data_IF_591460631390
#
_entry.id   IF_591460631390
#
_cell.length_a   1.000
_cell.length_b   1.000
_cell.length_c   1.000
_cell.angle_alpha   90.00
_cell.angle_beta   90.00
_cell.angle_gamma   90.00
#
_symmetry.space_group_name_H-M   'P 1'
#
loop_
_entity.id
_entity.type
_entity.pdbx_description
1 polymer ?
#
# COMPACT_ATOMS: atom_id res chain seq x y z
N UNK A 1 -6.05 22.98 -3.14
CA UNK A 1 -5.96 22.12 -2.27
C UNK A 1 -5.08 21.27 -2.82
N UNK A 2 -3.64 20.89 -2.42
CA UNK A 2 -2.45 20.23 -2.63
C UNK A 2 -2.71 18.65 -3.08
N UNK A 3 -3.13 18.30 -4.27
CA UNK A 3 -3.26 16.96 -4.19
C UNK A 3 -1.86 16.58 -4.28
N UNK A 4 -1.23 15.73 -3.21
CA UNK A 4 -0.10 15.34 -2.76
C UNK A 4 -0.41 13.79 -3.44
N UNK A 5 0.37 13.62 -4.66
CA UNK A 5 0.08 12.12 -4.85
C UNK A 5 0.71 11.25 -4.41
N UNK A 6 0.16 10.29 -3.60
CA UNK A 6 0.35 8.87 -2.59
C UNK A 6 0.86 7.72 -3.60
N UNK A 7 1.99 7.34 -3.06
CA UNK A 7 2.07 6.37 -3.93
C UNK A 7 2.18 4.69 -3.21
N UNK A 8 1.97 3.98 -3.40
CA UNK A 8 2.11 2.82 -2.54
C UNK A 8 2.53 1.75 -3.45
N UNK A 9 3.39 1.10 -1.93
CA UNK A 9 4.64 -0.19 -2.82
C UNK A 9 3.59 -1.21 -2.43
N UNK A 10 4.09 -2.10 -2.93
CA UNK A 10 3.75 -3.73 -3.00
C UNK A 10 5.55 -4.52 -2.52
N UNK A 11 5.80 -5.29 -2.32
CA UNK A 11 6.99 -6.23 -1.97
C UNK A 11 6.18 -7.69 -2.11
N UNK A 12 6.38 -8.14 -3.15
CA UNK A 12 5.38 -9.65 -3.08
C UNK A 12 6.53 -10.74 -2.64
N UNK A 13 6.20 -12.02 -2.01
CA UNK A 13 6.67 -13.02 -1.54
C UNK A 13 5.96 -13.86 -1.76
N UNK A 14 6.34 -15.61 -1.45
CA UNK A 14 5.37 -16.97 -1.52
C UNK A 14 4.50 -16.83 -0.88
N UNK A 15 4.50 -16.11 0.60
CA UNK A 15 3.52 -16.35 1.12
C UNK A 15 2.72 -14.98 2.16
N UNK A 16 3.67 -13.80 1.43
CA UNK A 16 3.47 -12.65 1.80
C UNK A 16 3.13 -11.34 0.95
N UNK A 17 2.69 -10.04 1.49
CA UNK A 17 2.63 -8.75 0.54
C UNK A 17 3.31 -7.91 1.57
N UNK A 18 3.99 -7.22 1.65
CA UNK A 18 4.42 -6.11 2.55
C UNK A 18 4.18 -5.08 1.92
N UNK A 19 3.61 -4.00 2.26
CA UNK A 19 3.26 -2.89 2.00
C UNK A 19 3.50 -1.78 2.57
N UNK A 20 3.88 -0.88 1.83
CA UNK A 20 4.37 0.33 2.23
C UNK A 20 3.79 1.72 1.27
N UNK A 21 3.88 3.20 2.46
CA UNK A 21 3.08 4.35 1.59
C UNK A 21 4.01 5.35 1.18
N UNK A 22 4.66 5.79 0.31
CA UNK A 22 5.38 6.58 0.43
C UNK A 22 4.85 8.47 -0.26
N UNK A 23 5.18 9.04 0.60
CA UNK A 23 4.06 10.63 0.55
C UNK A 23 5.42 11.67 -0.05
N UNK A 24 5.09 12.69 -0.79
CA UNK A 24 5.61 13.83 -1.23
C UNK A 24 6.52 14.26 -0.18
N UNK A 25 7.60 14.56 0.07
CA UNK A 25 8.35 15.93 1.00
C UNK A 25 8.77 14.81 2.31
N UNK A 26 8.36 13.38 1.85
CA UNK A 26 8.97 12.12 2.89
C UNK A 26 10.29 11.85 2.70
N UNK A 27 11.44 11.47 3.24
CA UNK A 27 12.45 11.12 2.88
C UNK A 27 12.54 9.15 3.40
N UNK A 28 11.33 8.96 4.00
CA UNK A 28 11.16 7.39 4.21
C UNK A 28 9.70 7.15 3.87
N UNK A 29 9.30 5.43 3.21
CA UNK A 29 8.39 5.28 3.42
C UNK A 29 7.72 4.77 4.46
N UNK A 30 6.56 4.71 4.71
CA UNK A 30 5.70 4.52 5.89
C UNK A 30 5.57 3.29 5.70
N UNK A 31 5.55 2.08 6.57
CA UNK A 31 4.90 0.68 6.59
C UNK A 31 3.69 0.55 7.43
N UNK A 32 2.59 0.27 6.42
CA UNK A 32 1.61 -0.02 6.42
C UNK A 32 1.23 -1.64 6.71
N UNK A 33 2.08 -2.45 6.79
CA UNK A 33 1.87 -3.54 7.50
C UNK A 33 2.16 -5.32 6.01
N UNK A 34 1.71 -6.47 6.99
CA UNK A 34 2.30 -7.08 5.48
C UNK A 34 0.54 -8.21 5.55
N UNK A 35 0.21 -8.57 4.18
CA UNK A 35 -0.89 -9.48 4.52
C UNK A 35 -0.53 -10.79 4.16
N UNK A 36 -0.88 -11.81 3.82
CA UNK A 36 -0.88 -13.27 3.55
C UNK A 36 -1.04 -12.95 2.08
N UNK A 37 -0.25 -13.65 1.29
CA UNK A 37 -0.24 -14.07 -0.27
C UNK A 37 -1.45 -14.64 -0.86
N UNK A 38 -2.17 -14.21 -1.56
CA UNK A 38 -3.44 -14.50 -2.67
C UNK A 38 -4.03 -13.79 -3.32
N UNK A 39 -4.46 -14.52 -4.81
CA UNK A 39 -4.56 -14.09 -6.34
C UNK A 39 -4.99 -12.38 -5.98
N UNK A 40 -6.47 -12.49 -4.83
CA UNK A 40 -7.09 -11.04 -4.46
C UNK A 40 -6.49 -10.24 -3.77
N UNK A 41 -5.62 -10.55 -2.85
CA UNK A 41 -5.09 -9.83 -2.15
C UNK A 41 -4.99 -8.36 -1.94
N UNK A 42 -4.27 -7.60 -3.13
CA UNK A 42 -4.10 -6.35 -3.19
C UNK A 42 -5.22 -5.77 -3.43
N UNK A 43 -6.41 -6.20 -4.18
CA UNK A 43 -7.74 -5.79 -4.40
C UNK A 43 -8.57 -5.59 -3.58
N UNK A 44 -8.80 -6.67 -2.80
CA UNK A 44 -9.21 -6.65 -1.42
C UNK A 44 -8.54 -5.19 -0.55
N UNK A 45 -7.04 -5.36 0.12
CA UNK A 45 -6.89 -4.59 0.61
C UNK A 45 -6.98 -2.87 -0.23
N UNK A 46 -7.00 -2.61 -1.12
CA UNK A 46 -7.46 -1.27 -1.84
C UNK A 46 -8.93 -0.94 -1.31
N UNK A 47 -9.92 -2.01 -1.74
CA UNK A 47 -11.00 -1.24 -1.11
C UNK A 47 -11.50 -1.32 0.40
N UNK A 48 -10.49 -1.51 1.29
CA UNK A 48 -10.27 -1.37 3.07
C UNK A 48 -10.11 0.26 2.88
N UNK A 49 -9.53 0.78 2.00
CA UNK A 49 -8.13 2.06 2.46
C UNK A 49 -9.69 3.05 2.67
N UNK A 50 -9.70 4.44 2.94
CA UNK A 50 -10.81 5.20 3.24
C UNK A 50 -10.45 6.04 2.75
N UNK A 51 -9.50 6.31 1.54
CA UNK A 51 -9.48 7.04 0.50
C UNK A 51 -9.24 6.18 -1.13
N UNK A 52 -10.00 4.66 -1.25
CA UNK A 52 -9.83 3.94 -2.50
C UNK A 52 -11.04 4.46 -3.49
N UNK A 53 -11.58 5.38 -3.40
CA UNK A 53 -12.92 5.91 -3.88
C UNK A 53 -13.06 7.64 -4.38
#
# INVERSE_FOLDING_TARGET
>A
MEQYTRYIGFDVSAETIVIAEARPGRDRARDLGAIPYRLDAVTEWVRRQPDAT
#
